data_IF_131127390958
#
_entry.id   IF_131127390958
#
_cell.length_a   1.000
_cell.length_b   1.000
_cell.length_c   1.000
_cell.angle_alpha   90.00
_cell.angle_beta   90.00
_cell.angle_gamma   90.00
#
_symmetry.space_group_name_H-M   'P 1'
#
loop_
_entity.id
_entity.type
_entity.pdbx_description
1 polymer ?
#
# COMPACT_ATOMS: atom_id res chain seq x y z
N UNK A 1 19.44 -5.10 0.78
CA UNK A 1 18.88 -4.18 0.98
C UNK A 1 19.42 -2.89 2.23
N UNK A 2 19.88 -2.17 2.43
CA UNK A 2 20.91 -1.00 3.32
C UNK A 2 19.58 -0.19 4.03
N UNK A 3 19.47 -0.49 5.57
CA UNK A 3 18.85 0.36 6.32
C UNK A 3 18.65 1.89 6.39
N UNK A 4 18.94 2.86 5.84
CA UNK A 4 18.91 3.94 5.83
C UNK A 4 17.96 4.81 5.95
N UNK A 5 16.86 4.65 4.99
CA UNK A 5 15.30 5.02 5.73
C UNK A 5 14.69 5.11 6.33
N UNK A 6 14.42 3.68 7.14
CA UNK A 6 14.05 3.16 7.88
C UNK A 6 14.49 4.14 9.33
N UNK A 7 16.10 3.76 9.38
CA UNK A 7 17.11 4.95 10.05
C UNK A 7 17.06 6.25 9.90
N UNK A 8 16.74 6.60 9.05
CA UNK A 8 16.47 7.94 8.65
C UNK A 8 15.67 8.58 9.17
N UNK A 9 14.15 7.88 9.17
CA UNK A 9 12.80 8.16 9.37
C UNK A 9 12.36 8.23 10.89
N UNK A 10 13.25 6.81 11.67
CA UNK A 10 13.10 6.80 12.96
C UNK A 10 14.17 8.00 13.56
N UNK A 11 15.43 7.91 13.27
CA UNK A 11 16.74 8.87 13.62
C UNK A 11 16.63 10.53 13.79
N UNK A 12 15.64 10.74 12.68
CA UNK A 12 14.68 12.41 12.61
C UNK A 12 13.42 12.29 13.17
N UNK A 13 12.85 11.04 13.95
CA UNK A 13 11.87 11.03 14.68
C UNK A 13 12.32 11.38 16.43
N UNK A 14 11.24 11.81 17.29
CA UNK A 14 11.11 12.19 18.60
C UNK A 14 11.37 10.06 18.85
N UNK A 15 12.19 10.34 20.02
CA UNK A 15 12.57 8.93 20.99
C UNK A 15 10.57 8.42 21.13
N UNK A 16 10.41 9.28 21.78
CA UNK A 16 8.94 8.65 21.94
C UNK A 16 8.48 7.91 20.56
N UNK A 17 8.35 8.43 19.28
CA UNK A 17 7.82 7.64 18.62
C UNK A 17 9.11 6.32 18.13
N UNK A 18 9.83 6.27 17.97
CA UNK A 18 10.73 5.18 18.25
C UNK A 18 10.75 3.88 19.15
N UNK A 19 10.07 4.64 20.46
CA UNK A 19 9.90 3.66 21.28
C UNK A 19 8.70 2.98 21.00
N UNK A 20 7.85 3.89 20.63
CA UNK A 20 6.37 3.15 20.35
C UNK A 20 6.73 1.94 18.84
N UNK A 21 7.15 2.73 17.76
CA UNK A 21 7.74 1.58 16.62
C UNK A 21 8.15 0.22 17.21
N UNK A 22 8.95 0.16 18.49
CA UNK A 22 9.40 -0.89 18.56
C UNK A 22 8.65 -1.88 18.95
N UNK A 23 7.87 -1.17 20.32
CA UNK A 23 6.50 -1.73 20.90
C UNK A 23 5.60 -2.45 19.89
N UNK A 24 5.11 -1.59 19.10
CA UNK A 24 4.15 -2.39 17.47
C UNK A 24 4.57 -3.10 16.87
N UNK A 25 6.35 -3.02 16.83
CA UNK A 25 6.68 -4.35 15.98
C UNK A 25 6.87 -5.30 16.88
N UNK A 26 6.73 -5.39 17.63
CA UNK A 26 6.91 -6.82 18.64
C UNK A 26 5.55 -6.97 18.82
N UNK A 27 4.51 -6.44 18.69
CA UNK A 27 3.01 -6.88 18.36
C UNK A 27 2.53 -7.48 17.41
N UNK A 28 3.22 -6.74 16.53
CA UNK A 28 2.75 -7.65 15.30
C UNK A 28 3.81 -8.71 14.58
N UNK A 29 5.10 -8.96 15.36
CA UNK A 29 5.80 -10.20 15.04
C UNK A 29 4.94 -11.49 15.91
N UNK A 30 4.26 -10.75 17.20
CA UNK A 30 3.33 -11.90 17.91
C UNK A 30 2.32 -12.35 17.47
N UNK A 31 1.53 -11.35 16.83
CA UNK A 31 -0.08 -11.94 15.68
C UNK A 31 0.44 -12.57 14.72
N UNK A 32 1.63 -11.76 13.72
CA UNK A 32 1.92 -12.71 12.97
C UNK A 32 2.39 -14.04 13.02
N UNK A 33 3.05 -14.84 13.98
CA UNK A 33 3.28 -15.95 14.17
C UNK A 33 3.38 -16.89 13.35
N UNK A 34 2.02 -16.69 12.85
CA UNK A 34 1.34 -18.52 12.36
C UNK A 34 2.18 -18.22 11.12
N UNK A 35 2.24 -17.13 10.10
CA UNK A 35 3.29 -17.06 8.95
C UNK A 35 4.61 -16.15 9.08
N UNK A 36 5.25 -16.10 10.25
CA UNK A 36 6.59 -15.31 10.38
C UNK A 36 7.63 -16.02 9.60
N UNK A 37 7.70 -17.51 8.68
CA UNK A 37 8.37 -17.64 8.32
C UNK A 37 8.55 -17.40 6.51
N UNK A 38 6.98 -16.25 6.22
CA UNK A 38 6.88 -15.51 4.94
C UNK A 38 7.26 -14.08 5.35
N UNK A 39 7.70 -13.88 6.34
CA UNK A 39 7.85 -12.54 6.49
C UNK A 39 9.75 -12.21 7.16
N UNK A 40 10.14 -11.31 6.92
CA UNK A 40 11.81 -10.95 7.62
C UNK A 40 11.63 -10.18 8.33
N UNK A 41 12.28 -9.99 9.67
CA UNK A 41 12.47 -8.85 10.19
C UNK A 41 12.37 -7.57 10.67
N UNK A 42 12.62 -7.04 9.00
CA UNK A 42 13.06 -6.04 8.26
C UNK A 42 11.40 -5.39 8.26
N UNK A 43 10.64 -6.53 7.45
CA UNK A 43 8.96 -5.66 7.30
C UNK A 43 8.35 -5.08 8.13
N UNK A 44 8.45 -5.94 9.26
CA UNK A 44 7.81 -5.23 11.07
C UNK A 44 8.42 -4.51 11.02
N UNK A 45 9.82 -3.98 11.62
CA UNK A 45 10.31 -2.56 11.74
C UNK A 45 9.99 -1.57 10.50
N UNK A 46 9.82 -2.06 9.79
CA UNK A 46 9.92 -0.94 8.31
C UNK A 46 8.61 -0.13 8.40
N UNK A 47 7.43 -1.19 8.93
CA UNK A 47 5.94 -1.13 8.68
C UNK A 47 5.73 -0.11 10.10
N UNK A 48 6.39 -0.79 11.40
CA UNK A 48 6.07 0.05 12.07
C UNK A 48 6.51 1.19 12.64
N UNK A 49 7.79 1.40 11.63
CA UNK A 49 8.53 3.05 11.90
C UNK A 49 7.53 3.76 11.22
N UNK A 50 6.97 3.68 9.48
CA UNK A 50 6.39 4.20 9.16
C UNK A 50 5.06 4.53 9.81
N UNK A 51 4.11 3.79 10.51
CA UNK A 51 2.48 4.08 10.66
C UNK A 51 2.94 5.22 12.12
N UNK A 52 4.04 4.77 12.66
CA UNK A 52 4.07 5.34 13.93
C UNK A 52 5.10 7.12 13.25
N UNK A 53 5.39 7.15 12.61
CA UNK A 53 5.76 8.71 12.10
C UNK A 53 4.73 8.85 10.92
N UNK A 54 4.01 8.31 10.39
CA UNK A 54 2.47 8.48 10.04
C UNK A 54 1.97 9.52 11.01
N UNK A 55 1.07 8.55 12.18
CA UNK A 55 0.30 9.51 12.57
C UNK A 55 0.84 9.05 14.42
N UNK A 56 2.08 9.76 15.22
CA UNK A 56 2.76 10.20 15.97
C UNK A 56 1.93 10.03 17.01
N UNK A 57 0.63 11.13 17.11
CA UNK A 57 -0.05 10.82 18.53
C UNK A 57 -1.14 9.35 18.51
N UNK A 58 -0.82 8.42 17.95
CA UNK A 58 -1.93 7.18 18.28
C UNK A 58 -1.12 6.47 19.11
N UNK A 59 -1.36 5.82 20.00
CA UNK A 59 -1.14 5.02 21.21
C UNK A 59 -0.92 3.53 20.52
N UNK A 60 0.16 2.71 21.11
CA UNK A 60 0.90 1.81 20.51
C UNK A 60 -0.01 0.45 19.58
N UNK A 61 -1.25 -0.17 20.64
CA UNK A 61 -2.10 -0.75 20.60
C UNK A 61 -3.07 -0.17 18.85
N UNK A 62 -3.04 0.83 18.52
CA UNK A 62 -3.57 1.44 17.15
C UNK A 62 -2.67 1.11 16.22
N UNK A 63 -1.30 2.09 16.83
CA UNK A 63 -0.34 1.40 15.39
C UNK A 63 0.07 0.11 15.53
N UNK A 64 -0.18 -1.03 16.44
CA UNK A 64 -0.49 -2.17 15.80
C UNK A 64 -1.15 -2.37 15.18
N UNK A 65 -2.47 -2.19 15.60
CA UNK A 65 -3.59 -2.76 14.33
C UNK A 65 -2.85 -2.12 12.77
N UNK A 66 -2.60 -1.16 12.53
CA UNK A 66 -2.11 -0.47 11.46
C UNK A 66 -0.76 -0.80 10.82
N UNK A 67 -0.19 -1.82 11.75
CA UNK A 67 0.78 -2.25 11.35
C UNK A 67 0.57 -3.86 10.69
N UNK A 68 -0.33 -4.18 11.72
CA UNK A 68 -1.14 -6.02 11.48
C UNK A 68 -2.03 -5.78 10.09
N UNK A 69 -2.56 -4.79 9.98
CA UNK A 69 -3.17 -4.31 8.34
C UNK A 69 -2.41 -4.09 7.17
N UNK A 70 -1.05 -3.81 7.58
CA UNK A 70 -0.11 -3.55 6.77
C UNK A 70 0.63 -4.42 6.09
N UNK A 71 0.79 -5.31 7.30
CA UNK A 71 1.43 -6.86 7.17
C UNK A 71 0.53 -7.69 6.37
N UNK A 72 -0.76 -8.00 6.62
CA UNK A 72 -2.27 -8.60 5.66
C UNK A 72 -1.80 -7.83 4.20
N UNK A 73 -1.75 -7.06 4.03
CA UNK A 73 -1.80 -6.65 2.54
C UNK A 73 -0.37 -6.75 2.03
N UNK A 74 0.54 -6.98 2.70
CA UNK A 74 1.80 -7.42 2.09
C UNK A 74 1.81 -8.84 2.00
N UNK A 75 1.60 -9.51 2.77
CA UNK A 75 0.60 -11.05 2.57
C UNK A 75 0.03 -11.56 1.24
N UNK A 76 -1.34 -10.35 1.45
CA UNK A 76 -2.12 -10.45 -0.08
C UNK A 76 -1.51 -10.52 -1.23
N UNK A 77 -0.54 -9.36 -1.49
CA UNK A 77 0.48 -8.76 -2.62
C UNK A 77 1.08 -10.42 -3.05
N UNK A 78 1.81 -10.69 -1.94
CA UNK A 78 2.77 -11.74 -2.43
C UNK A 78 1.41 -13.04 -3.04
N UNK A 79 0.76 -13.43 -2.37
CA UNK A 79 -0.34 -14.45 -2.72
C UNK A 79 -1.16 -13.98 -4.02
N UNK A 80 -0.70 -12.69 -4.55
CA UNK A 80 -1.65 -12.57 -6.27
C UNK A 80 -0.28 -12.69 -7.10
N UNK A 81 0.95 -12.35 -6.93
CA UNK A 81 1.83 -12.46 -7.72
C UNK A 81 2.83 -13.44 -7.99
N UNK A 82 3.08 -14.48 -6.80
CA UNK A 82 3.67 -16.01 -6.98
C UNK A 82 2.69 -16.71 -6.49
N UNK A 83 1.86 -17.33 -7.51
CA UNK A 83 0.78 -18.03 -7.71
C UNK A 83 1.54 -19.55 -7.42
N UNK A 84 2.67 -19.73 -7.88
CA UNK A 84 3.20 -21.03 -7.55
C UNK A 84 4.16 -21.30 -6.41
N UNK A 85 4.65 -20.02 -5.49
CA UNK A 85 5.01 -21.02 -4.34
C UNK A 85 4.04 -20.69 -3.46
N UNK A 86 2.95 -19.56 -3.65
CA UNK A 86 1.75 -20.26 -2.30
C UNK A 86 0.68 -21.13 -2.91
N UNK A 87 1.26 -21.75 -4.16
CA UNK A 87 0.27 -23.11 -4.87
C UNK A 87 -1.34 -22.17 -4.68
N UNK A 88 -1.63 -20.76 -5.20
CA UNK A 88 -3.11 -20.41 -5.30
C UNK A 88 -2.98 -19.86 -6.62
N UNK A 89 -4.29 -19.76 -7.13
CA UNK A 89 -4.58 -18.99 -8.75
C UNK A 89 -4.80 -17.79 -7.54
N UNK A 90 -4.81 -16.09 -8.32
CA UNK A 90 -4.89 -15.11 -7.79
C UNK A 90 -6.66 -14.72 -7.83
N UNK A 91 -7.10 -15.37 -8.91
CA UNK A 91 -8.61 -15.20 -9.20
C UNK A 91 -9.76 -16.01 -7.34
N UNK A 92 -8.72 -17.19 -7.44
CA UNK A 92 -9.22 -17.53 -5.90
C UNK A 92 -9.06 -16.86 -4.71
N UNK A 93 -7.40 -16.56 -4.65
CA UNK A 93 -6.90 -15.06 -3.66
C UNK A 93 -8.43 -14.53 -3.48
N UNK A 94 -8.48 -13.63 -4.73
CA UNK A 94 -9.21 -12.65 -4.91
C UNK A 94 -11.21 -12.91 -4.58
N UNK A 95 -11.10 -14.25 -5.19
CA UNK A 95 -12.45 -14.15 -4.31
C UNK A 95 -13.03 -15.09 -2.90
N UNK A 96 -12.09 -15.19 -2.23
CA UNK A 96 -12.29 -15.54 -0.94
C UNK A 96 -11.97 -14.04 0.19
N UNK A 97 -11.06 -13.43 -0.43
CA UNK A 97 -10.50 -12.11 0.16
C UNK A 97 -11.88 -11.38 0.18
N UNK A 98 -12.62 -11.05 -0.92
CA UNK A 98 -14.19 -10.68 -1.42
C UNK A 98 -15.30 -11.30 -0.27
N UNK A 99 -15.24 -12.31 -0.50
CA UNK A 99 -16.20 -13.19 0.85
C UNK A 99 -16.03 -13.00 1.88
N UNK A 100 -14.85 -12.98 2.80
CA UNK A 100 -14.34 -12.59 4.28
C UNK A 100 -14.95 -10.84 4.19
N UNK A 101 -14.40 -10.31 3.53
CA UNK A 101 -15.07 -8.90 3.72
C UNK A 101 -16.46 -8.40 3.73
N UNK A 102 -16.96 -9.75 2.48
CA UNK A 102 -18.92 -9.33 2.45
C UNK A 102 -19.56 -9.69 4.03
N UNK A 103 -19.13 -11.15 4.29
CA UNK A 103 -19.70 -12.08 5.27
C UNK A 103 -19.10 -12.29 6.72
N UNK A 104 -17.68 -11.05 6.69
CA UNK A 104 -16.90 -11.80 7.98
C UNK A 104 -16.37 -13.22 8.30
N UNK A 105 -15.83 -13.50 9.68
CA UNK A 105 -15.58 -14.47 10.03
C UNK A 105 -16.37 -15.27 9.70
N UNK A 106 -17.82 -15.68 9.36
CA UNK A 106 -18.46 -16.44 8.64
C UNK A 106 -17.97 -17.25 7.52
N UNK A 107 -17.43 -16.36 6.58
CA UNK A 107 -17.03 -16.64 5.32
C UNK A 107 -15.24 -17.21 5.14
N UNK A 108 -14.46 -16.80 6.27
CA UNK A 108 -13.39 -17.08 7.00
C UNK A 108 -13.13 -18.61 6.94
N UNK A 109 -12.74 -19.11 6.26
CA UNK A 109 -11.86 -20.49 6.61
C UNK A 109 -10.84 -21.16 7.85
N UNK A 110 -11.74 -21.88 8.82
CA UNK A 110 -11.00 -22.43 9.50
C UNK A 110 -9.78 -22.86 10.02
N UNK A 111 -8.84 -21.98 10.77
CA UNK A 111 -7.22 -22.63 10.75
C UNK A 111 -7.02 -21.76 9.66
N UNK A 112 -7.39 -21.00 8.60
CA UNK A 112 -6.55 -19.99 7.66
C UNK A 112 -6.38 -18.49 8.38
N UNK A 113 -4.88 -18.58 8.63
CA UNK A 113 -4.75 -17.32 9.47
C UNK A 113 -5.14 -15.75 8.28
N UNK A 114 -4.63 -15.99 7.17
CA UNK A 114 -5.17 -15.13 5.95
C UNK A 114 -6.27 -14.67 6.26
N UNK A 115 -7.18 -15.65 5.89
CA UNK A 115 -8.89 -15.15 6.14
C UNK A 115 -9.09 -14.69 7.31
N UNK A 116 -8.82 -15.40 8.58
CA UNK A 116 -9.24 -15.37 9.64
C UNK A 116 -8.81 -13.71 9.93
N UNK A 117 -7.46 -13.72 10.11
CA UNK A 117 -7.32 -12.38 10.39
C UNK A 117 -7.58 -11.06 9.93
N UNK A 118 -7.90 -10.98 8.30
CA UNK A 118 -8.48 -10.18 8.16
C UNK A 118 -10.08 -10.05 8.60
N UNK A 119 -10.66 -10.76 8.78
CA UNK A 119 -12.02 -10.91 9.67
C UNK A 119 -12.10 -10.45 10.99
N UNK A 120 -10.79 -10.76 11.13
CA UNK A 120 -10.75 -9.81 12.73
C UNK A 120 -10.38 -8.25 12.99
N UNK A 121 -9.32 -7.96 11.95
CA UNK A 121 -8.87 -6.68 11.26
C UNK A 121 -10.19 -6.16 11.06
N UNK A 122 -11.07 -6.04 10.51
CA UNK A 122 -12.33 -5.65 10.10
C UNK A 122 -13.31 -5.50 10.87
N UNK A 123 -13.42 -6.73 12.19
CA UNK A 123 -13.84 -6.29 13.17
C UNK A 123 -13.61 -5.63 13.90
N UNK A 124 -12.30 -5.50 14.10
CA UNK A 124 -11.70 -4.60 15.11
C UNK A 124 -12.11 -2.95 14.43
N UNK A 125 -11.58 -2.46 13.29
CA UNK A 125 -12.10 -1.40 12.60
C UNK A 125 -13.03 -1.07 12.68
N UNK A 126 -14.19 -1.82 12.43
CA UNK A 126 -16.06 -1.56 12.65
C UNK A 126 -16.12 -1.06 14.21
N UNK A 127 -15.46 -2.07 15.16
CA UNK A 127 -15.20 -1.42 16.66
C UNK A 127 -15.51 0.32 16.51
N UNK A 128 -14.28 0.60 15.92
CA UNK A 128 -13.20 2.02 16.44
C UNK A 128 -14.53 2.82 15.13
N UNK A 129 -14.95 2.61 13.90
CA UNK A 129 -15.61 2.98 13.20
C UNK A 129 -17.15 3.77 13.90
N UNK A 130 -17.66 2.99 14.93
CA UNK A 130 -18.37 3.47 15.60
C UNK A 130 -19.77 4.06 15.03
N UNK A 131 -19.83 3.74 13.78
CA UNK A 131 -20.87 3.63 12.14
C UNK A 131 -20.78 5.89 11.97
N UNK A 132 -19.42 5.96 11.84
CA UNK A 132 -19.87 6.86 10.89
C UNK A 132 -19.47 6.65 9.38
N UNK A 133 -19.44 5.36 9.01
CA UNK A 133 -19.39 4.73 7.92
C UNK A 133 -17.94 4.85 6.93
N UNK A 134 -16.95 5.18 7.43
CA UNK A 134 -15.55 5.00 6.94
C UNK A 134 -15.43 3.83 6.61
N UNK A 135 -15.69 2.86 7.41
CA UNK A 135 -15.75 1.43 7.20
C UNK A 135 -16.11 0.35 5.41
N UNK A 136 -17.76 0.91 5.85
CA UNK A 136 -17.94 0.74 4.06
C UNK A 136 -17.16 1.50 3.30
N UNK A 137 -16.80 2.44 3.24
CA UNK A 137 -15.68 3.46 2.12
C UNK A 137 -14.72 1.96 2.38
N UNK A 138 -13.85 2.16 3.16
CA UNK A 138 -12.68 0.91 3.74
C UNK A 138 -13.12 -0.57 2.73
N UNK A 139 -14.00 -1.16 3.10
CA UNK A 139 -14.53 -2.55 2.29
C UNK A 139 -14.70 -1.88 1.03
N UNK A 140 -15.09 -1.03 0.52
CA UNK A 140 -15.53 -0.70 -1.02
C UNK A 140 -14.32 -0.72 -1.65
N UNK A 141 -12.96 0.34 -1.26
CA UNK A 141 -11.99 0.63 -1.22
C UNK A 141 -11.39 -0.76 -1.59
N UNK A 142 -10.82 -1.17 -0.24
CA UNK A 142 -10.09 -2.92 -0.05
C UNK A 142 -10.64 -3.91 -1.64
N UNK A 143 -11.91 -3.95 -1.81
CA UNK A 143 -12.99 -5.39 -2.44
C UNK A 143 -12.59 -4.05 -4.53
N UNK A 144 -12.19 -3.03 -4.40
CA UNK A 144 -11.78 -2.71 -5.69
C UNK A 144 -10.36 -2.91 -5.86
N UNK A 145 -9.81 -2.97 -4.92
CA UNK A 145 -8.12 -2.93 -4.76
C UNK A 145 -7.65 -4.22 -5.20
N UNK A 146 -8.67 -5.13 -4.39
CA UNK A 146 -8.15 -6.71 -4.94
C UNK A 146 -8.80 -7.22 -5.94
N UNK A 147 -9.88 -6.59 -6.60
CA UNK A 147 -10.32 -6.93 -8.20
C UNK A 147 -9.18 -5.98 -8.83
N UNK A 148 -8.48 -5.15 -8.80
CA UNK A 148 -7.29 -4.46 -9.47
C UNK A 148 -6.06 -5.43 -9.45
N UNK A 149 -5.87 -6.11 -8.38
CA UNK A 149 -4.75 -7.18 -8.49
C UNK A 149 -4.76 -8.48 -8.63
N UNK A 150 -6.33 -8.81 -8.87
CA UNK A 150 -6.60 -10.20 -9.33
C UNK A 150 -6.22 -9.65 -11.33
N UNK A 151 -6.73 -8.79 -11.47
CA UNK A 151 -6.62 -8.04 -12.72
C UNK A 151 -5.35 -7.99 -13.10
N UNK A 152 -4.72 -7.37 -12.60
CA UNK A 152 -3.19 -7.35 -12.84
C UNK A 152 -2.33 -8.65 -12.96
N UNK A 153 -2.19 -9.48 -11.84
CA UNK A 153 -1.92 -10.66 -11.78
C UNK A 153 -1.92 -11.13 -13.06
N UNK A 154 -3.09 -11.22 -13.46
CA UNK A 154 -4.01 -12.04 -14.92
C UNK A 154 -3.07 -11.66 -16.14
N UNK A 155 -2.76 -10.10 -16.29
CA UNK A 155 -2.46 -9.41 -17.30
C UNK A 155 -1.33 -9.86 -17.45
N UNK A 156 -0.39 -9.73 -16.22
CA UNK A 156 0.55 -10.22 -16.06
C UNK A 156 1.32 -11.58 -16.91
N UNK A 157 0.42 -12.39 -16.36
CA UNK A 157 0.42 -13.86 -16.88
C UNK A 157 0.71 -14.12 -18.41
N UNK A 158 -0.45 -13.28 -18.72
CA UNK A 158 -0.71 -13.57 -20.41
C UNK A 158 0.19 -12.92 -20.99
N UNK A 159 0.34 -11.49 -20.47
CA UNK A 159 2.17 -10.71 -21.19
C UNK A 159 2.94 -11.72 -21.03
N UNK A 160 3.62 -12.25 -19.85
CA UNK A 160 4.28 -13.00 -20.17
C UNK A 160 4.36 -14.29 -20.76
N UNK A 161 3.06 -14.90 -20.73
CA UNK A 161 3.02 -16.20 -22.14
C UNK A 161 2.65 -15.37 -23.36
N UNK A 162 2.75 -14.34 -23.87
CA UNK A 162 2.82 -13.85 -25.10
C UNK A 162 1.13 -14.38 -25.78
N UNK A 163 0.62 -13.92 -24.81
CA UNK A 163 -1.25 -14.33 -25.16
C UNK A 163 -1.73 -12.85 -25.15
N UNK A 164 -1.14 -11.84 -24.39
CA UNK A 164 -1.89 -10.41 -24.53
C UNK A 164 -0.76 -9.43 -25.01
N UNK A 165 -0.76 -8.44 -25.25
CA UNK A 165 0.13 -7.40 -25.54
C UNK A 165 0.13 -6.45 -24.46
N UNK A 166 1.73 -5.51 -24.64
CA UNK A 166 1.43 -4.62 -23.69
C UNK A 166 0.59 -3.49 -23.52
N UNK A 167 -0.21 -3.34 -22.39
CA UNK A 167 -0.62 -2.17 -21.78
C UNK A 167 -0.52 -0.91 -22.42
N UNK A 168 -1.65 -0.17 -22.76
CA UNK A 168 -1.05 1.34 -22.82
C UNK A 168 -0.50 1.83 -21.38
N UNK A 169 -0.30 2.56 -21.13
CA UNK A 169 0.63 3.57 -20.35
C UNK A 169 -0.79 4.34 -19.47
N UNK A 170 -1.84 4.70 -20.11
CA UNK A 170 -3.18 4.90 -19.38
C UNK A 170 -3.86 3.98 -18.73
N UNK A 171 -3.71 2.67 -19.91
CA UNK A 171 -4.98 1.49 -19.39
C UNK A 171 -3.98 1.04 -17.72
N UNK A 172 -2.92 0.91 -18.06
CA UNK A 172 -2.02 0.31 -17.11
C UNK A 172 -1.95 1.06 -15.79
N UNK A 173 -2.14 2.48 -15.81
CA UNK A 173 -2.44 3.70 -14.57
C UNK A 173 -3.47 3.87 -14.01
N UNK A 174 -4.35 3.41 -14.94
CA UNK A 174 -5.73 3.34 -14.49
C UNK A 174 -6.17 1.77 -13.81
N UNK A 175 -5.29 0.99 -14.09
CA UNK A 175 -5.45 -0.52 -13.01
C UNK A 175 -4.77 -0.42 -11.93
N UNK A 176 -3.34 0.03 -11.98
CA UNK A 176 -2.04 0.39 -10.95
C UNK A 176 -2.54 0.81 -10.01
N UNK A 177 -3.17 2.36 -10.04
CA UNK A 177 -3.79 3.07 -8.91
C UNK A 177 -4.43 2.24 -7.90
N UNK A 178 -5.58 1.50 -8.25
CA UNK A 178 -6.28 0.84 -7.77
C UNK A 178 -5.67 -0.35 -7.09
N UNK A 179 -4.68 -0.99 -7.85
CA UNK A 179 -3.93 -2.23 -7.32
C UNK A 179 -2.86 -2.12 -6.01
N UNK A 180 -2.29 -0.83 -5.86
CA UNK A 180 -1.79 -0.46 -4.84
C UNK A 180 -1.86 -0.27 -3.55
N UNK A 181 -3.50 -0.75 -3.39
CA UNK A 181 -4.30 -0.53 -2.16
C UNK A 181 -3.54 0.63 -0.84
N UNK A 182 -3.24 1.80 -1.65
CA UNK A 182 -2.92 2.98 -0.77
C UNK A 182 -4.01 3.57 -0.13
N UNK A 183 -5.58 3.41 -0.83
CA UNK A 183 -6.85 3.84 -0.54
C UNK A 183 -7.35 3.38 0.38
N UNK A 184 -7.30 2.00 1.17
CA UNK A 184 -7.66 1.27 2.05
C UNK A 184 -6.78 1.26 3.38
N UNK A 185 -5.35 1.53 2.80
CA UNK A 185 -4.35 2.31 3.60
C UNK A 185 -4.63 3.34 4.83
N UNK A 186 -5.08 4.02 3.90
CA UNK A 186 -5.32 5.76 4.33
C UNK A 186 -6.66 5.50 5.14
N UNK A 187 -8.10 5.24 4.35
CA UNK A 187 -9.20 4.72 5.23
C UNK A 187 -9.31 3.80 6.63
N UNK A 188 -8.30 2.67 6.56
CA UNK A 188 -7.99 2.09 7.83
C UNK A 188 -6.71 3.42 9.11
N UNK A 189 -6.38 3.70 8.52
CA UNK A 189 -5.57 5.45 8.97
C UNK A 189 -6.88 6.23 9.42
N UNK A 190 -7.33 6.52 8.90
CA UNK A 190 -8.67 7.54 9.38
C UNK A 190 -9.50 6.83 10.60
N UNK A 191 -10.13 5.27 10.32
CA UNK A 191 -10.92 4.96 11.23
C UNK A 191 -10.09 4.68 12.31
N UNK A 192 -8.48 4.52 12.48
CA UNK A 192 -7.63 4.35 13.62
C UNK A 192 -7.94 5.89 14.51
N UNK A 193 -7.37 6.93 13.77
CA UNK A 193 -7.36 8.62 14.19
C UNK A 193 -8.60 8.79 15.11
N UNK A 194 -9.71 8.08 14.76
CA UNK A 194 -10.80 8.43 15.69
C UNK A 194 -11.90 8.93 15.25
N UNK A 195 -11.21 10.60 14.07
CA UNK A 195 -12.31 11.50 13.55
C UNK A 195 -13.17 10.99 12.83
N UNK A 196 -14.27 11.73 13.12
CA UNK A 196 -15.81 11.48 12.66
C UNK A 196 -16.20 12.35 11.39
N UNK A 197 -15.66 12.67 10.48
CA UNK A 197 -16.06 13.44 9.42
C UNK A 197 -17.23 13.42 8.90
N UNK A 198 -18.07 14.51 8.60
CA UNK A 198 -19.53 14.09 8.10
C UNK A 198 -19.65 13.36 6.60
N UNK A 199 -20.82 13.32 6.01
CA UNK A 199 -20.80 13.07 4.41
C UNK A 199 -20.01 13.55 3.60
N UNK A 200 -20.07 14.66 3.62
CA UNK A 200 -19.65 15.63 2.54
C UNK A 200 -18.08 16.25 2.56
N UNK A 201 -17.34 15.92 3.99
CA UNK A 201 -15.90 15.49 4.18
C UNK A 201 -15.79 13.80 4.02
N UNK A 202 -16.26 13.03 3.86
CA UNK A 202 -16.36 11.67 3.55
C UNK A 202 -16.15 12.16 1.58
N UNK A 203 -16.89 12.50 1.40
CA UNK A 203 -16.95 12.37 -0.12
C UNK A 203 -15.22 13.24 -0.69
N UNK A 204 -15.09 14.26 -0.04
CA UNK A 204 -14.20 14.97 -0.46
C UNK A 204 -12.81 14.14 0.21
N UNK A 205 -13.02 13.18 1.32
CA UNK A 205 -11.71 12.03 1.63
C UNK A 205 -12.00 11.48 0.33
N UNK A 206 -13.02 10.61 -0.06
CA UNK A 206 -12.55 9.27 -1.30
C UNK A 206 -12.21 10.59 -2.30
N UNK A 207 -12.60 11.43 -3.00
CA UNK A 207 -11.83 12.59 -3.77
C UNK A 207 -10.40 12.72 -3.96
N UNK A 208 -9.97 12.97 -2.63
CA UNK A 208 -8.59 13.15 -2.14
C UNK A 208 -7.79 12.02 -2.66
N UNK A 209 -7.90 10.72 -2.12
CA UNK A 209 -7.73 9.66 -2.49
C UNK A 209 -7.14 9.06 -3.65
N UNK A 210 -7.72 9.71 -4.29
CA UNK A 210 -7.18 9.04 -5.82
C UNK A 210 -6.16 10.00 -6.57
N UNK A 211 -5.53 10.81 -6.71
CA UNK A 211 -4.25 11.18 -6.96
C UNK A 211 -3.51 11.11 -6.01
N UNK A 212 -3.55 10.85 -4.72
CA UNK A 212 -3.05 10.37 -3.63
C UNK A 212 -2.49 8.85 -4.22
N UNK A 213 -3.28 7.95 -4.56
CA UNK A 213 -3.29 6.86 -4.64
C UNK A 213 -1.97 6.83 -5.79
N UNK A 214 -2.44 7.32 -6.67
CA UNK A 214 -1.59 7.62 -8.28
C UNK A 214 -0.97 8.16 -8.15
N UNK A 215 -0.33 8.96 -7.13
CA UNK A 215 1.24 9.08 -6.78
C UNK A 215 2.05 8.15 -5.95
N UNK A 216 1.40 7.46 -5.24
CA UNK A 216 2.05 6.42 -4.39
C UNK A 216 2.61 5.28 -5.48
N UNK A 217 1.25 4.63 -6.69
CA UNK A 217 1.92 4.08 -7.64
C UNK A 217 2.97 4.65 -8.51
N UNK A 218 3.23 5.80 -8.62
CA UNK A 218 3.50 6.19 -9.88
C UNK A 218 5.04 6.37 -8.68
N UNK A 219 5.50 6.78 -7.60
CA UNK A 219 6.65 6.75 -6.57
C UNK A 219 7.36 5.15 -6.67
N UNK A 220 6.18 3.89 -6.48
CA UNK A 220 6.66 2.62 -6.67
C UNK A 220 7.26 2.50 -7.83
N UNK A 221 6.45 2.75 -9.20
CA UNK A 221 7.27 2.60 -10.30
C UNK A 221 8.32 3.30 -10.53
N UNK A 222 8.39 4.66 -10.26
CA UNK A 222 9.86 5.08 -10.26
C UNK A 222 10.99 4.17 -9.30
N UNK A 223 10.83 3.61 -8.17
CA UNK A 223 11.71 3.20 -7.31
C UNK A 223 12.00 1.84 -7.90
N UNK A 224 11.39 1.54 -8.50
CA UNK A 224 11.12 -0.28 -8.88
C UNK A 224 11.38 -0.33 -10.41
N UNK A 225 11.99 0.50 -11.07
CA UNK A 225 11.89 0.39 -13.07
C UNK A 225 12.76 -0.26 -13.77
N UNK A 226 14.31 -0.34 -12.66
CA UNK A 226 15.18 -1.02 -13.38
C UNK A 226 15.12 -2.66 -13.27
N UNK A 227 14.48 -3.02 -11.64
CA UNK A 227 14.51 -4.35 -11.18
C UNK A 227 13.02 -5.05 -12.17
N UNK A 228 12.36 -4.12 -12.43
CA UNK A 228 11.22 -4.36 -13.07
C UNK A 228 11.22 -4.96 -14.58
N UNK A 229 12.11 -4.11 -15.02
CA UNK A 229 12.64 -4.43 -16.59
C UNK A 229 13.67 -5.15 -16.60
N UNK A 230 14.48 -5.93 -15.42
CA UNK A 230 14.84 -7.44 -14.89
C UNK A 230 14.50 -8.71 -15.02
N UNK A 231 12.69 -8.10 -14.51
CA UNK A 231 11.82 -9.33 -14.19
C UNK A 231 11.52 -9.38 -15.05
N UNK A 232 11.11 -8.38 -16.24
CA UNK A 232 9.71 -8.53 -17.30
C UNK A 232 8.40 -8.10 -16.95
N UNK A 233 8.31 -7.33 -15.77
CA UNK A 233 7.16 -7.01 -14.87
C UNK A 233 6.83 -5.35 -15.33
N UNK A 234 5.15 -5.21 -15.06
CA UNK A 234 4.67 -4.35 -15.60
C UNK A 234 5.32 -2.72 -14.78
N UNK A 235 5.83 -1.62 -15.66
CA UNK A 235 6.10 -0.53 -15.31
C UNK A 235 5.89 0.59 -15.90
N UNK A 236 5.36 1.68 -15.37
CA UNK A 236 5.08 3.10 -16.67
C UNK A 236 6.03 3.08 -17.43
N UNK A 237 7.13 3.55 -16.64
CA UNK A 237 8.74 4.18 -17.42
C UNK A 237 9.07 3.44 -18.89
N UNK A 238 8.01 1.27 -18.94
CA UNK A 238 8.79 0.69 -19.88
C UNK A 238 7.39 1.23 -20.88
N UNK A 239 6.17 1.70 -20.56
CA UNK A 239 5.11 1.63 -21.37
C UNK A 239 4.89 2.66 -22.36
N UNK A 240 4.31 2.46 -23.50
CA UNK A 240 3.97 3.86 -24.47
C UNK A 240 2.40 4.23 -24.38
N UNK A 241 2.07 5.59 -23.77
CA UNK A 241 1.19 6.12 -24.18
C UNK A 241 -0.09 5.67 -25.45
N UNK A 242 -0.98 5.96 -25.40
CA UNK A 242 -1.73 6.09 -26.95
C UNK A 242 -1.16 7.15 -27.90
N UNK A 243 -0.97 7.97 -27.20
CA UNK A 243 -0.43 9.18 -28.26
C UNK A 243 1.12 8.88 -28.87
N UNK A 244 1.66 7.39 -28.46
CA UNK A 244 3.02 7.05 -29.00
C UNK A 244 4.08 7.79 -27.99
N UNK A 245 3.92 8.28 -26.99
CA UNK A 245 5.06 9.26 -26.17
C UNK A 245 5.16 8.19 -24.95
N UNK A 246 6.34 8.13 -24.42
CA UNK A 246 6.83 7.40 -23.40
C UNK A 246 7.00 8.54 -21.72
N UNK A 247 6.84 7.58 -20.87
CA UNK A 247 7.16 8.70 -19.48
C UNK A 247 8.78 8.56 -19.15
N UNK A 248 9.49 9.41 -19.25
CA UNK A 248 10.86 9.67 -18.54
C UNK A 248 10.85 9.54 -16.66
N UNK A 249 11.64 9.54 -16.61
CA UNK A 249 11.88 9.27 -14.89
C UNK A 249 11.65 10.29 -14.19
N UNK A 250 11.66 11.76 -15.19
CA UNK A 250 11.86 12.76 -14.46
C UNK A 250 10.18 13.34 -14.96
N UNK A 251 9.36 12.79 -15.78
CA UNK A 251 8.18 13.62 -16.11
C UNK A 251 7.29 12.40 -14.92
N UNK A 252 7.87 11.54 -14.70
CA UNK A 252 7.16 10.68 -13.53
C UNK A 252 7.20 11.63 -12.53
N UNK A 253 8.40 12.20 -11.91
CA UNK A 253 8.62 13.02 -10.58
C UNK A 253 7.36 13.97 -10.92
N UNK A 254 7.35 15.02 -11.92
CA UNK A 254 6.39 16.43 -12.05
C UNK A 254 4.91 15.71 -11.72
N UNK A 255 5.13 14.63 -12.19
CA UNK A 255 3.20 13.49 -12.30
C UNK A 255 2.97 13.69 -10.58
N UNK A 256 4.29 12.94 -9.85
CA UNK A 256 3.92 13.06 -8.45
C UNK A 256 3.38 14.10 -7.95
N UNK A 257 3.97 14.96 -8.39
CA UNK A 257 3.73 16.25 -7.91
C UNK A 257 2.48 17.08 -7.90
N UNK A 258 2.16 17.00 -9.61
CA UNK A 258 0.44 17.58 -9.89
C UNK A 258 -0.40 16.60 -8.85
N UNK A 259 0.05 15.49 -8.71
CA UNK A 259 -0.91 14.85 -7.61
C UNK A 259 -1.26 15.09 -6.33
N UNK A 260 0.04 15.42 -5.74
CA UNK A 260 0.34 15.75 -4.05
C UNK A 260 -0.45 17.45 -4.47
N UNK A 261 -0.36 18.20 -4.97
CA UNK A 261 -1.09 19.54 -5.02
C UNK A 261 -2.41 19.32 -5.38
N UNK A 262 -2.81 18.57 -6.20
CA UNK A 262 -4.33 17.99 -6.45
C UNK A 262 -5.14 17.47 -5.07
N UNK A 263 -4.53 16.65 -4.71
CA UNK A 263 -4.77 16.12 -3.23
C UNK A 263 -4.98 17.42 -2.14
N UNK A 264 -3.59 18.27 -1.92
CA UNK A 264 -3.73 19.27 -0.89
C UNK A 264 -4.51 20.33 -1.30
N UNK A 265 -5.24 20.35 -2.79
CA UNK A 265 -6.15 21.33 -2.78
C UNK A 265 -7.63 20.54 -2.56
N UNK A 266 -7.93 19.24 -2.20
CA UNK A 266 -8.83 18.74 -1.87
C UNK A 266 -8.73 18.42 -0.44
N UNK A 267 -8.17 18.48 0.05
CA UNK A 267 -8.22 18.67 1.63
C UNK A 267 -7.84 20.11 2.38
N UNK A 268 -8.34 21.15 1.10
CA UNK A 268 -8.27 22.33 2.07
C UNK A 268 -9.23 22.38 2.86
N UNK A 269 -10.40 22.05 2.34
CA UNK A 269 -12.16 21.29 2.97
C UNK A 269 -12.20 21.17 4.06
N UNK A 270 -10.89 20.03 4.52
CA UNK A 270 -10.99 19.27 5.21
C UNK A 270 -10.49 20.03 6.88
N UNK A 271 -9.45 20.75 6.72
CA UNK A 271 -8.73 21.49 7.69
C UNK A 271 -9.40 22.01 8.50
N UNK A 272 -10.96 22.15 7.85
CA UNK A 272 -11.48 23.02 8.92
C UNK A 272 -12.80 22.26 9.78
N UNK A 273 -12.97 20.93 9.15
CA UNK A 273 -14.41 19.94 9.69
C UNK A 273 -13.55 19.07 9.90
N UNK A 274 -12.61 18.12 9.89
CA UNK A 274 -11.83 17.12 10.13
C UNK A 274 -10.03 17.40 10.26
N UNK A 275 -9.47 18.01 10.87
CA UNK A 275 -8.32 18.73 10.58
C UNK A 275 -7.31 17.33 10.93
N UNK A 276 -7.30 16.45 12.06
CA UNK A 276 -7.11 15.35 12.17
C UNK A 276 -7.11 14.66 10.82
N UNK A 277 -7.51 14.17 10.83
CA UNK A 277 -8.05 13.45 9.49
C UNK A 277 -7.11 14.23 8.50
N UNK A 278 -7.07 15.49 7.84
CA UNK A 278 -6.57 16.13 7.08
C UNK A 278 -4.90 15.80 7.05
N UNK A 279 -4.30 16.45 8.55
CA UNK A 279 -3.09 16.20 8.52
C UNK A 279 -2.20 14.40 8.74
N UNK A 280 -2.90 13.43 8.94
CA UNK A 280 -3.50 12.01 8.53
C UNK A 280 -2.94 11.59 7.44
N UNK A 281 -3.67 12.26 6.51
CA UNK A 281 -3.68 11.94 4.75
C UNK A 281 -2.34 12.62 3.96
N UNK A 282 -1.88 13.66 4.70
CA UNK A 282 -1.10 14.60 4.35
C UNK A 282 0.43 14.13 4.88
N UNK A 283 0.22 13.77 6.00
CA UNK A 283 1.54 12.96 6.02
C UNK A 283 1.63 11.35 5.97
N UNK A 284 0.61 10.84 5.95
CA UNK A 284 0.36 9.18 5.22
C UNK A 284 0.76 9.80 3.38
N UNK A 285 0.28 10.15 2.63
CA UNK A 285 1.28 10.76 1.40
C UNK A 285 2.76 10.67 1.82
N UNK A 286 3.09 11.64 2.27
CA UNK A 286 4.05 12.37 1.97
C UNK A 286 5.17 10.65 2.35
N UNK A 287 4.86 10.24 3.63
CA UNK A 287 5.64 9.13 4.22
C UNK A 287 5.91 8.00 3.07
N UNK A 288 4.69 8.13 2.18
CA UNK A 288 4.47 7.08 1.35
C UNK A 288 5.24 7.08 0.09
N UNK A 289 5.50 8.47 -0.36
CA UNK A 289 6.44 8.52 -1.35
C UNK A 289 7.41 8.60 -0.97
N UNK A 290 7.96 9.25 0.27
CA UNK A 290 9.21 9.48 0.57
C UNK A 290 9.68 7.69 0.77
N UNK A 291 9.13 6.75 1.35
CA UNK A 291 9.28 5.12 1.37
C UNK A 291 10.01 4.84 0.04
N UNK A 292 9.22 4.83 -1.29
CA UNK A 292 10.01 5.08 -2.63
C UNK A 292 10.89 6.06 -3.26
N UNK A 293 10.79 7.27 -2.82
CA UNK A 293 11.55 8.22 -3.36
C UNK A 293 13.31 8.32 -2.87
N UNK A 294 13.46 7.83 -1.57
CA UNK A 294 15.04 8.13 -0.92
C UNK A 294 15.74 7.33 -1.92
N UNK A 295 16.67 7.82 -2.55
CA UNK A 295 17.84 7.25 -3.35
C UNK A 295 18.80 5.94 -3.27
N UNK A 296 18.63 5.75 -1.79
CA UNK A 296 19.85 5.12 -1.12
C UNK A 296 19.63 3.70 -0.53
N UNK A 297 18.60 3.23 -2.13
CA UNK A 297 18.90 1.46 -1.75
C UNK A 297 19.05 1.10 -3.69
N UNK A 298 20.11 1.69 -4.20
CA UNK A 298 21.06 1.25 -5.23
C UNK A 298 20.94 0.34 -5.08
N UNK A 299 20.81 -1.29 -5.94
CA UNK A 299 21.34 -2.31 -6.29
C UNK A 299 22.43 -2.20 -7.17
N UNK A 300 23.61 -2.20 -6.30
CA UNK A 300 24.79 -2.63 -6.76
C UNK A 300 25.30 -3.72 -7.37
N UNK A 301 24.92 -3.37 -8.98
CA UNK A 301 25.24 -4.68 -9.68
C UNK A 301 26.44 -4.62 -9.93
N UNK A 302 27.21 -6.18 -9.86
CA UNK A 302 28.47 -5.85 -10.34
C UNK A 302 28.83 -5.60 -11.65
N UNK A 303 30.00 -4.61 -11.90
CA UNK A 303 30.43 -4.26 -13.29
C UNK A 303 30.82 -4.89 -14.12
N UNK A 304 30.22 -4.60 -15.34
CA UNK A 304 29.78 -5.40 -16.94
C UNK A 304 30.97 -4.90 -16.67
N UNK A 305 32.05 -5.68 -16.60
CA UNK A 305 33.58 -5.20 -16.79
C UNK A 305 35.46 -5.90 -16.51
N UNK A 306 35.38 -7.32 -16.41
CA UNK A 306 36.42 -8.28 -16.14
C UNK A 306 35.72 -9.46 -16.14
N UNK A 307 36.19 -10.47 -16.99
CA UNK A 307 37.28 -10.80 -18.43
C UNK A 307 37.27 -11.53 -19.17
N UNK A 308 37.10 -11.74 -20.40
CA UNK A 308 37.12 -12.11 -21.71
C UNK A 308 38.72 -12.17 -20.88
N UNK A 309 39.43 -13.57 -21.11
CA UNK A 309 40.50 -13.88 -20.63
C UNK A 309 41.21 -15.20 -19.91
#
# INVERSE_FOLDING_TARGET
MNNKLVSHLLDSADPAVRAKAVEAAALARHWARPVQQELSDKVYDTLAATVCVIAPELDVAEHALLVEYSLWLYLLDGRLDDSEHYGTRPEDVGRRVIAVLRGGRAEARAGDFFETSLAALVEELRRRDGCCGLLERFVLRLVDGVRAGVRQAVLSRRIAEGTEPLPTMEDFLELAYRHVNYRSVALALLITVGERPDSAAQERLDAALVPASRAVRLANDLRTWAKDAEEGTLNVVQLVARDGTRMTPHAVRDRIQDYRDEQALLLDGLHRSAPASAAALENNLRVAIDLYTVDDLQFDLPDAGQAVG
#
